data_IF_701051167796
#
_entry.id   IF_701051167796
#
_cell.length_a   1.000
_cell.length_b   1.000
_cell.length_c   1.000
_cell.angle_alpha   90.00
_cell.angle_beta   90.00
_cell.angle_gamma   90.00
#
_symmetry.space_group_name_H-M   'P 1'
#
loop_
_entity.id
_entity.type
_entity.pdbx_description
1 polymer ?
#
# COMPACT_ATOMS: atom_id res chain seq x y z
N UNK A 1 -35.21 9.53 60.39
CA UNK A 1 -34.87 8.45 59.65
C UNK A 1 -34.64 8.85 58.33
N UNK A 2 -32.83 9.34 58.25
CA UNK A 2 -32.37 9.54 57.05
C UNK A 2 -31.93 8.40 56.10
N UNK A 3 -32.26 8.62 54.98
CA UNK A 3 -32.29 7.73 53.96
C UNK A 3 -30.99 7.84 53.31
N UNK A 4 -29.64 7.00 52.98
CA UNK A 4 -28.74 6.63 52.65
C UNK A 4 -29.19 6.54 51.07
N UNK A 5 -28.79 7.28 50.10
CA UNK A 5 -28.79 7.09 48.51
C UNK A 5 -27.34 6.62 48.34
N UNK A 6 -27.35 5.40 48.12
CA UNK A 6 -26.25 4.22 47.92
C UNK A 6 -26.42 4.83 46.57
N UNK A 7 -25.84 5.93 45.88
CA UNK A 7 -25.48 5.99 44.20
C UNK A 7 -24.39 5.14 43.92
N UNK A 8 -24.29 3.89 43.40
CA UNK A 8 -23.10 3.36 43.38
C UNK A 8 -22.89 3.95 41.51
N UNK A 9 -22.35 4.46 41.11
CA UNK A 9 -22.45 5.15 39.75
C UNK A 9 -21.83 4.38 39.31
N UNK A 10 -22.14 4.06 38.02
CA UNK A 10 -21.31 3.01 37.25
C UNK A 10 -20.54 3.92 36.57
N UNK A 11 -19.47 3.96 37.04
CA UNK A 11 -18.42 4.07 36.23
C UNK A 11 -17.69 3.06 35.36
N UNK A 12 -16.85 2.83 33.94
CA UNK A 12 -16.11 2.41 33.38
C UNK A 12 -14.96 2.68 33.66
N UNK A 13 -14.22 1.40 34.47
CA UNK A 13 -12.84 1.10 34.98
C UNK A 13 -12.21 1.83 33.46
N UNK A 14 -10.24 2.80 33.85
CA UNK A 14 -9.66 2.63 33.07
C UNK A 14 -9.47 1.68 32.06
N UNK A 15 -9.34 0.55 32.59
CA UNK A 15 -9.36 -0.84 31.95
C UNK A 15 -9.81 -1.13 30.79
N UNK A 16 -11.44 -0.91 31.03
CA UNK A 16 -12.67 -0.71 30.13
C UNK A 16 -12.21 -0.25 29.04
N UNK A 17 -12.37 1.28 29.22
CA UNK A 17 -11.75 2.43 28.85
C UNK A 17 -10.83 1.73 27.47
N UNK A 18 -9.68 1.62 27.68
CA UNK A 18 -8.59 1.02 26.99
C UNK A 18 -8.97 -0.10 26.38
N UNK A 19 -9.62 -1.17 26.38
CA UNK A 19 -10.48 -1.97 25.92
C UNK A 19 -11.21 -1.77 25.02
N UNK A 20 -12.45 -1.15 25.40
CA UNK A 20 -13.03 -0.43 24.25
C UNK A 20 -12.39 0.39 23.09
N UNK A 21 -11.46 1.03 23.72
CA UNK A 21 -11.11 2.03 22.63
C UNK A 21 -10.18 1.44 21.42
N UNK A 22 -9.31 0.29 22.32
CA UNK A 22 -8.36 -0.63 21.34
C UNK A 22 -9.22 -1.80 19.97
N UNK A 23 -10.69 -1.84 20.46
CA UNK A 23 -11.72 -2.50 19.48
C UNK A 23 -12.01 -1.55 18.27
N UNK A 24 -11.80 -0.29 18.13
CA UNK A 24 -12.30 0.49 17.43
C UNK A 24 -11.40 0.15 15.74
N UNK A 25 -12.35 0.51 14.82
CA UNK A 25 -12.55 0.51 13.52
C UNK A 25 -10.64 0.82 13.07
N UNK A 26 -11.06 2.02 13.08
CA UNK A 26 -9.69 2.91 12.41
C UNK A 26 -9.18 3.89 13.44
N UNK A 27 -7.82 4.59 13.46
CA UNK A 27 -6.96 5.44 13.99
C UNK A 27 -8.38 6.50 13.86
N UNK A 28 -8.21 7.42 12.74
CA UNK A 28 -9.57 8.25 12.62
C UNK A 28 -10.45 8.48 13.72
N UNK A 29 -11.08 7.07 14.20
CA UNK A 29 -11.65 7.20 15.22
C UNK A 29 -11.17 7.34 16.46
N UNK A 30 -10.10 7.16 16.57
CA UNK A 30 -9.30 7.52 17.91
C UNK A 30 -8.98 8.98 17.68
N UNK A 31 -8.72 10.22 16.84
CA UNK A 31 -8.53 11.29 16.68
C UNK A 31 -9.88 11.72 17.03
N UNK A 32 -11.12 11.14 16.82
CA UNK A 32 -12.18 12.05 17.17
C UNK A 32 -12.77 11.71 18.70
N UNK A 33 -12.16 10.70 18.86
CA UNK A 33 -12.38 10.89 20.95
C UNK A 33 -11.17 11.58 21.62
N UNK A 34 -10.45 12.06 20.98
CA UNK A 34 -9.61 13.14 21.77
C UNK A 34 -10.27 14.50 21.99
N UNK A 35 -11.25 14.57 21.85
CA UNK A 35 -12.29 15.75 22.38
C UNK A 35 -13.16 15.57 23.41
N UNK A 36 -12.88 13.90 23.81
CA UNK A 36 -13.81 13.65 25.52
C UNK A 36 -13.60 13.99 26.32
N UNK A 37 -12.17 14.02 26.74
CA UNK A 37 -11.54 14.55 27.78
C UNK A 37 -10.48 14.59 28.04
N UNK A 38 -9.08 15.12 28.65
CA UNK A 38 -8.02 15.33 28.47
C UNK A 38 -7.56 13.95 28.86
N UNK A 39 -7.92 13.37 30.02
CA UNK A 39 -7.28 11.75 30.32
C UNK A 39 -7.54 10.89 28.36
N UNK A 40 -8.39 11.43 27.89
CA UNK A 40 -9.05 10.54 26.65
C UNK A 40 -7.87 11.32 25.50
N UNK A 41 -7.69 12.37 25.72
CA UNK A 41 -6.49 12.79 24.70
C UNK A 41 -5.31 12.56 24.79
N UNK A 42 -4.58 12.53 26.39
CA UNK A 42 -3.12 11.95 26.87
C UNK A 42 -3.42 10.77 26.17
N UNK A 43 -4.27 9.69 26.67
CA UNK A 43 -4.20 8.14 26.01
C UNK A 43 -4.67 8.03 24.77
N UNK A 44 -4.59 8.51 23.90
CA UNK A 44 -5.02 8.66 22.32
C UNK A 44 -3.76 9.41 21.72
N UNK A 45 -2.73 9.62 22.43
CA UNK A 45 -1.79 10.27 21.74
C UNK A 45 -0.74 9.70 22.49
N UNK A 46 -0.60 8.92 23.05
CA UNK A 46 0.30 7.44 24.00
C UNK A 46 0.68 6.70 22.52
N UNK A 47 2.21 6.82 22.07
CA UNK A 47 2.62 5.87 20.98
C UNK A 47 2.57 4.09 21.40
N UNK A 48 2.67 3.85 22.43
CA UNK A 48 2.60 2.74 23.12
C UNK A 48 0.98 2.17 22.71
N UNK A 49 0.24 3.09 23.02
CA UNK A 49 -1.76 2.87 22.44
C UNK A 49 -1.56 2.59 21.25
N UNK A 50 -1.32 3.77 20.35
CA UNK A 50 -1.85 3.37 19.25
C UNK A 50 -1.08 2.31 18.64
N UNK A 51 0.45 2.11 19.28
CA UNK A 51 0.71 1.25 18.23
C UNK A 51 0.20 -0.62 18.73
N UNK A 52 -0.46 -0.60 20.18
CA UNK A 52 -1.08 -1.65 20.34
C UNK A 52 -2.48 -1.35 19.66
N UNK A 53 -3.03 -0.55 19.35
CA UNK A 53 -4.26 -0.67 18.81
C UNK A 53 -4.31 -0.88 16.75
N UNK A 54 -3.14 -0.92 16.51
CA UNK A 54 -3.09 -0.82 15.58
C UNK A 54 -2.95 -2.55 15.41
N UNK A 55 -1.96 -2.97 16.34
CA UNK A 55 -1.05 -4.68 16.22
C UNK A 55 -1.99 -5.59 16.60
N UNK A 56 -2.52 -4.93 18.17
CA UNK A 56 -3.24 -5.94 18.91
C UNK A 56 -4.13 -6.94 18.16
N UNK A 57 -4.69 -6.55 17.36
CA UNK A 57 -6.42 -7.49 16.53
C UNK A 57 -5.67 -8.34 15.44
N UNK A 58 -4.16 -8.26 15.66
CA UNK A 58 -3.77 -9.21 14.07
C UNK A 58 -3.59 -10.54 14.64
N UNK A 59 -3.89 -11.41 16.16
CA UNK A 59 -3.52 -12.42 16.02
C UNK A 59 -4.52 -13.28 15.88
N UNK A 60 -5.62 -13.23 15.85
CA UNK A 60 -7.12 -13.76 16.13
C UNK A 60 -7.76 -13.86 14.80
N UNK A 61 -7.33 -13.40 13.51
CA UNK A 61 -7.63 -13.27 12.53
C UNK A 61 -6.70 -14.26 11.24
N UNK A 62 -5.61 -14.03 12.29
CA UNK A 62 -4.38 -14.70 11.45
C UNK A 62 -3.95 -15.94 10.90
N UNK A 63 -4.83 -16.84 11.22
CA UNK A 63 -5.17 -18.11 10.62
C UNK A 63 -5.20 -18.67 9.47
N UNK A 64 -5.86 -17.11 8.78
CA UNK A 64 -6.44 -17.57 7.49
C UNK A 64 -5.45 -16.98 6.18
N UNK A 65 -4.82 -15.30 7.26
CA UNK A 65 -4.27 -14.50 6.09
C UNK A 65 -3.15 -15.18 5.75
N UNK A 66 -3.15 -15.00 4.41
CA UNK A 66 -1.86 -15.53 3.17
C UNK A 66 -1.10 -14.45 2.89
N UNK A 67 -0.15 -14.33 2.47
CA UNK A 67 1.25 -13.34 2.22
C UNK A 67 1.24 -13.39 0.47
N UNK A 68 1.04 -12.85 -0.26
CA UNK A 68 1.63 -12.59 -1.85
C UNK A 68 3.14 -11.84 -2.00
N UNK A 69 3.74 -12.73 -2.16
CA UNK A 69 5.25 -11.82 -2.58
C UNK A 69 5.50 -11.39 -3.82
N UNK A 70 6.04 -10.57 -4.31
CA UNK A 70 6.01 -10.18 -6.19
C UNK A 70 7.31 -10.03 -5.91
N UNK A 71 8.29 -10.73 -6.61
CA UNK A 71 10.05 -9.80 -6.84
C UNK A 71 10.33 -10.24 -8.49
N UNK A 72 11.06 -9.69 -8.70
CA UNK A 72 11.90 -9.70 -10.20
C UNK A 72 13.42 -11.13 -10.14
N UNK A 73 12.98 -11.56 -11.14
CA UNK A 73 14.12 -13.16 -11.40
C UNK A 73 14.42 -13.31 -12.52
N UNK A 74 15.52 -12.65 -13.06
CA UNK A 74 15.89 -13.43 -14.65
C UNK A 74 14.96 -12.37 -15.20
N UNK A 75 15.26 -11.16 -15.40
CA UNK A 75 13.84 -10.28 -15.70
C UNK A 75 12.64 -10.71 -15.85
N UNK A 76 12.08 -11.56 -14.94
CA UNK A 76 10.46 -12.44 -14.68
C UNK A 76 10.41 -12.17 -13.59
N UNK A 77 8.34 -11.37 -13.04
CA UNK A 77 7.87 -11.09 -12.06
C UNK A 77 7.73 -12.83 -12.01
N UNK A 78 7.90 -13.30 -10.41
CA UNK A 78 7.58 -14.30 -9.92
C UNK A 78 6.63 -14.08 -8.73
N UNK A 79 5.67 -14.41 -8.52
CA UNK A 79 4.93 -14.52 -7.27
C UNK A 79 5.08 -16.14 -6.53
N UNK A 80 5.49 -15.74 -5.08
CA UNK A 80 5.38 -16.95 -3.84
C UNK A 80 4.22 -16.62 -2.76
N UNK A 81 3.38 -17.68 -2.80
CA UNK A 81 2.70 -17.71 -1.73
C UNK A 81 2.94 -17.96 -0.45
N UNK A 82 2.84 -17.68 0.81
CA UNK A 82 3.64 -17.67 2.00
C UNK A 82 1.94 -17.85 2.91
N UNK A 83 2.04 -18.89 4.31
CA UNK A 83 1.44 -18.26 5.29
C UNK A 83 2.32 -17.52 6.61
N UNK A 84 1.23 -17.07 7.05
CA UNK A 84 1.98 -15.80 7.79
C UNK A 84 2.55 -16.64 9.17
N UNK A 85 2.40 -18.38 9.54
CA UNK A 85 2.68 -18.95 10.15
C UNK A 85 4.05 -19.48 10.27
N UNK A 86 4.51 -20.07 8.69
CA UNK A 86 5.56 -19.94 8.31
C UNK A 86 6.41 -19.19 8.22
N UNK A 87 6.12 -17.81 8.37
CA UNK A 87 7.21 -16.75 8.21
C UNK A 87 7.87 -16.81 9.43
N UNK A 88 7.67 -17.88 10.50
CA UNK A 88 7.33 -17.31 12.10
C UNK A 88 7.82 -18.43 12.96
N UNK A 89 9.23 -19.35 12.64
CA UNK A 89 10.03 -20.47 13.25
C UNK A 89 11.18 -19.94 13.82
N UNK A 90 10.95 -18.49 14.20
CA UNK A 90 11.50 -18.27 15.70
C UNK A 90 10.64 -18.16 16.63
N UNK A 91 10.90 -19.37 17.63
CA UNK A 91 10.32 -19.77 18.87
C UNK A 91 8.96 -19.34 19.66
N UNK A 92 8.18 -20.80 19.34
CA UNK A 92 7.64 -21.50 20.06
C UNK A 92 6.83 -22.81 19.35
N UNK A 93 7.55 -24.14 19.68
CA UNK A 93 6.76 -25.18 19.00
C UNK A 93 5.50 -25.46 19.83
N UNK A 94 4.39 -25.22 19.28
CA UNK A 94 2.81 -25.91 19.17
C UNK A 94 2.07 -25.19 18.10
N UNK A 95 1.36 -26.52 17.63
CA UNK A 95 0.29 -26.36 16.38
C UNK A 95 0.50 -26.97 15.43
N UNK A 96 0.76 -28.27 15.37
CA UNK A 96 0.51 -29.19 14.42
C UNK A 96 -0.85 -29.26 13.56
N UNK A 97 -1.93 -28.71 13.12
CA UNK A 97 -3.26 -28.91 12.67
C UNK A 97 -2.98 -29.10 10.91
N UNK A 98 -3.58 -30.19 10.20
CA UNK A 98 -3.96 -30.74 9.09
C UNK A 98 -2.92 -29.25 8.16
N UNK A 99 -1.70 -29.54 7.20
CA UNK A 99 -1.15 -28.77 6.37
C UNK A 99 -1.98 -28.94 5.38
N UNK A 100 -2.80 -28.35 4.84
CA UNK A 100 -3.25 -27.96 3.36
C UNK A 100 -1.85 -27.36 2.77
N UNK A 101 -0.95 -28.14 2.31
CA UNK A 101 0.14 -28.21 1.62
C UNK A 101 -0.03 -27.20 0.47
N UNK A 102 0.43 -25.88 0.70
CA UNK A 102 0.53 -25.06 -0.25
C UNK A 102 1.58 -25.01 -1.52
N UNK A 103 1.04 -24.72 -2.79
CA UNK A 103 2.19 -25.01 -3.77
C UNK A 103 3.24 -24.33 -3.44
N UNK A 104 4.27 -25.21 -3.26
CA UNK A 104 5.67 -24.49 -3.07
C UNK A 104 6.63 -24.00 -4.13
N UNK A 105 5.90 -24.01 -5.21
CA UNK A 105 6.33 -23.66 -6.36
C UNK A 105 5.79 -22.13 -6.77
N UNK A 106 6.88 -21.25 -6.80
CA UNK A 106 6.21 -19.81 -7.39
C UNK A 106 5.15 -19.77 -8.42
N UNK A 107 4.23 -19.09 -8.51
CA UNK A 107 3.50 -19.10 -10.05
C UNK A 107 3.91 -17.99 -10.54
N UNK A 108 3.84 -18.29 -12.04
CA UNK A 108 4.23 -17.92 -13.02
C UNK A 108 3.14 -17.10 -13.94
N UNK A 109 2.40 -16.30 -13.66
CA UNK A 109 1.35 -15.34 -14.71
C UNK A 109 2.05 -15.41 -15.67
N UNK A 110 1.27 -16.45 -16.73
CA UNK A 110 1.33 -15.92 -18.52
C UNK A 110 0.95 -14.46 -18.56
N UNK A 111 1.97 -13.74 -18.94
CA UNK A 111 0.94 -12.68 -19.91
C UNK A 111 1.09 -12.64 -21.37
N UNK A 112 -0.15 -11.98 -21.73
CA UNK A 112 -0.23 -12.68 -23.45
C UNK A 112 0.70 -11.94 -24.09
N UNK A 113 1.37 -10.70 -23.62
CA UNK A 113 2.48 -9.96 -24.89
C UNK A 113 3.48 -10.23 -24.18
N UNK A 114 3.83 -11.08 -23.69
CA UNK A 114 5.40 -11.63 -23.23
C UNK A 114 5.81 -10.53 -22.27
N UNK A 115 5.60 -9.66 -21.75
CA UNK A 115 6.16 -9.10 -20.28
C UNK A 115 6.33 -10.18 -19.60
N UNK A 116 7.41 -8.92 -18.79
CA UNK A 116 8.31 -9.89 -17.59
C UNK A 116 8.08 -8.87 -16.40
N UNK A 117 7.81 -7.44 -16.35
CA UNK A 117 7.64 -6.79 -15.08
C UNK A 117 5.74 -6.64 -15.03
N UNK A 118 5.56 -7.02 -14.01
CA UNK A 118 4.15 -7.94 -14.09
C UNK A 118 3.74 -6.80 -12.04
N UNK A 119 3.14 -5.69 -11.85
CA UNK A 119 3.12 -5.56 -10.31
C UNK A 119 1.59 -5.27 -10.44
N UNK A 120 1.58 -5.63 -8.83
CA UNK A 120 0.62 -5.86 -7.97
C UNK A 120 0.05 -4.29 -7.95
N UNK A 121 -0.67 -3.81 -8.27
CA UNK A 121 -2.16 -2.83 -8.33
C UNK A 121 -3.09 -2.48 -7.31
N UNK A 122 -3.19 -3.56 -7.50
CA UNK A 122 -4.37 -3.83 -6.07
C UNK A 122 -5.02 -5.01 -5.75
N UNK A 123 -5.47 -5.43 -4.55
CA UNK A 123 -6.58 -6.96 -4.38
C UNK A 123 -7.71 -6.22 -3.46
N UNK A 124 -8.57 -7.43 -3.87
CA UNK A 124 -9.91 -7.36 -3.38
C UNK A 124 -10.52 -8.44 -3.01
N UNK A 125 -11.26 -8.94 -1.95
CA UNK A 125 -11.35 -10.40 -1.69
C UNK A 125 -10.45 -11.28 -2.32
N UNK A 126 -9.49 -11.66 -2.01
CA UNK A 126 -8.55 -12.60 -2.44
C UNK A 126 -8.34 -12.63 -4.08
N UNK A 127 -9.11 -11.83 -4.76
CA UNK A 127 -8.66 -11.66 -6.14
C UNK A 127 -7.42 -10.20 -6.24
N UNK A 128 -6.75 -10.67 -6.92
CA UNK A 128 -5.13 -9.42 -7.49
C UNK A 128 -5.74 -8.93 -8.85
N UNK A 129 -5.20 -7.54 -8.51
CA UNK A 129 -4.88 -7.06 -10.09
C UNK A 129 -4.07 -7.12 -10.65
N UNK A 130 -3.36 -7.19 -11.11
CA UNK A 130 -1.95 -7.18 -12.13
C UNK A 130 -1.74 -6.68 -13.50
N UNK A 131 -0.85 -4.88 -13.62
CA UNK A 131 -0.82 -4.90 -14.50
C UNK A 131 0.76 -4.33 -15.08
N UNK A 132 0.82 -4.21 -16.12
CA UNK A 132 2.07 -4.40 -17.09
C UNK A 132 3.26 -3.05 -17.04
N UNK A 133 3.60 -3.37 -16.17
CA UNK A 133 4.62 -2.00 -15.30
C UNK A 133 5.72 -1.66 -16.52
N UNK A 134 5.80 -2.64 -17.36
CA UNK A 134 6.83 -1.94 -19.25
C UNK A 134 6.06 -1.31 -20.16
N UNK A 135 4.70 -1.68 -19.65
CA UNK A 135 3.84 -0.36 -20.52
C UNK A 135 4.36 0.77 -20.72
N UNK A 136 4.33 1.55 -22.24
CA UNK A 136 3.97 2.98 -22.60
C UNK A 136 2.90 3.39 -22.50
N UNK A 137 1.98 3.17 -21.45
CA UNK A 137 1.21 3.61 -21.01
C UNK A 137 0.01 2.73 -21.54
N UNK A 138 -1.60 2.86 -20.50
CA UNK A 138 -2.34 1.96 -21.10
C UNK A 138 -2.15 0.74 -21.18
N UNK A 139 -1.53 0.28 -19.85
CA UNK A 139 -1.10 -0.42 -19.34
C UNK A 139 -2.33 -1.95 -19.97
N UNK A 140 -1.80 -3.17 -20.53
CA UNK A 140 -2.58 -4.54 -20.16
C UNK A 140 -2.95 -4.39 -18.80
N UNK A 141 -4.00 -5.25 -18.20
CA UNK A 141 -4.60 -5.53 -16.76
C UNK A 141 -5.26 -7.21 -16.96
N UNK A 142 -4.38 -7.64 -15.67
CA UNK A 142 -5.39 -9.09 -15.58
C UNK A 142 -5.56 -8.91 -13.91
N UNK A 143 -7.07 -9.80 -13.90
CA UNK A 143 -7.05 -10.48 -12.27
C UNK A 143 -6.77 -11.29 -12.37
N UNK A 144 -6.28 -11.78 -11.29
CA UNK A 144 -5.32 -13.26 -10.91
C UNK A 144 -6.84 -13.84 -9.30
N UNK A 145 -6.73 -14.89 -10.02
CA UNK A 145 -7.39 -15.13 -7.92
C UNK A 145 -5.72 -16.71 -7.78
N UNK A 146 -5.32 -16.59 -6.91
CA UNK A 146 -4.31 -17.14 -6.84
C UNK A 146 -4.77 -19.10 -6.07
N UNK A 147 -5.43 -18.45 -5.88
CA UNK A 147 -6.34 -19.69 -4.91
C UNK A 147 -6.90 -20.79 -5.99
N UNK A 148 -7.82 -20.22 -7.66
CA UNK A 148 -8.66 -21.04 -7.81
C UNK A 148 -7.49 -21.36 -9.59
N UNK A 149 -6.39 -20.54 -9.58
CA UNK A 149 -5.35 -20.67 -10.69
C UNK A 149 -6.07 -19.74 -11.80
N UNK A 150 -7.19 -19.20 -11.65
CA UNK A 150 -7.36 -18.74 -12.62
C UNK A 150 -7.61 -16.97 -13.13
N UNK A 151 -6.93 -16.88 -14.33
CA UNK A 151 -6.94 -15.62 -15.01
C UNK A 151 -7.64 -14.94 -15.62
N UNK A 152 -8.07 -13.78 -16.12
CA UNK A 152 -8.99 -12.98 -16.85
C UNK A 152 -8.20 -11.76 -16.77
N UNK A 153 -8.13 -11.61 -18.45
CA UNK A 153 -8.02 -10.25 -19.15
C UNK A 153 -8.96 -9.33 -18.84
N UNK A 154 -8.41 -7.94 -18.50
CA UNK A 154 -9.95 -6.43 -18.49
C UNK A 154 -9.19 -6.47 -19.90
N UNK A 155 -10.74 -5.95 -20.61
CA UNK A 155 -10.44 -5.69 -21.80
C UNK A 155 -9.38 -4.31 -22.66
N UNK A 156 -9.62 -4.20 -23.22
CA UNK A 156 -8.13 -2.72 -23.21
C UNK A 156 -9.72 -1.47 -23.35
N UNK A 157 -9.36 -0.42 -22.57
CA UNK A 157 -9.80 0.95 -22.57
C UNK A 157 -10.47 1.16 -24.01
N UNK A 158 -11.63 1.66 -24.32
CA UNK A 158 -11.50 2.20 -26.07
C UNK A 158 -11.17 3.42 -25.61
N UNK A 159 -10.94 4.21 -24.56
CA UNK A 159 -10.69 5.58 -24.14
C UNK A 159 -8.87 6.09 -23.99
N UNK A 160 -8.28 4.88 -24.08
CA UNK A 160 -6.81 5.18 -23.37
C UNK A 160 -5.95 5.37 -24.61
N UNK A 161 -6.51 5.41 -25.73
CA UNK A 161 -5.56 5.55 -27.06
C UNK A 161 -6.20 7.62 -27.64
N UNK A 162 -5.49 8.46 -27.83
CA UNK A 162 -5.62 9.77 -27.91
C UNK A 162 -4.73 9.94 -29.53
N UNK A 163 -5.52 10.72 -30.25
CA UNK A 163 -4.86 10.24 -31.97
C UNK A 163 -3.56 11.97 -31.35
N UNK A 164 -2.16 11.56 -31.72
CA UNK A 164 -1.53 12.96 -31.75
C UNK A 164 -0.53 13.20 -29.87
N UNK A 165 -1.46 12.11 -29.08
CA UNK A 165 -0.48 12.07 -28.04
C UNK A 165 -0.22 10.75 -27.50
N UNK A 166 0.86 10.40 -26.51
CA UNK A 166 1.26 9.49 -26.23
C UNK A 166 1.47 9.90 -24.39
N UNK A 167 1.28 8.41 -23.87
CA UNK A 167 0.86 8.45 -22.64
C UNK A 167 2.71 7.64 -22.12
N UNK A 168 3.11 8.38 -21.18
CA UNK A 168 4.41 7.66 -20.47
C UNK A 168 4.17 6.67 -19.17
N UNK A 169 4.92 5.52 -19.36
CA UNK A 169 4.58 4.35 -18.05
C UNK A 169 4.34 5.14 -16.68
N UNK A 170 4.97 6.05 -15.90
CA UNK A 170 4.91 7.34 -15.06
C UNK A 170 3.69 8.07 -15.04
N UNK A 171 2.86 7.73 -16.43
CA UNK A 171 1.77 9.09 -16.29
C UNK A 171 0.37 7.81 -16.23
N UNK A 172 0.67 6.56 -15.73
CA UNK A 172 -0.76 5.62 -15.45
C UNK A 172 -1.16 5.19 -13.92
N UNK A 173 -1.72 5.80 -13.38
CA UNK A 173 -2.35 5.04 -11.75
C UNK A 173 -3.62 4.04 -12.31
N UNK A 174 -3.24 2.83 -11.52
CA UNK A 174 -4.14 1.82 -11.81
C UNK A 174 -4.32 1.21 -10.19
N UNK A 175 -5.88 1.26 -9.76
CA UNK A 175 -6.84 0.73 -7.94
C UNK A 175 -7.46 -0.31 -9.01
N UNK A 176 -7.39 -0.93 -7.76
CA UNK A 176 -8.67 -2.71 -8.29
C UNK A 176 -9.50 -2.38 -6.76
N UNK A 177 -10.83 -2.75 -6.53
CA UNK A 177 -11.39 -3.96 -6.07
C UNK A 177 -12.61 -3.78 -5.66
N UNK A 178 -13.62 -3.95 -4.63
CA UNK A 178 -14.85 -4.20 -4.79
C UNK A 178 -15.86 -3.35 -3.92
N UNK A 179 -16.68 -2.90 -4.65
CA UNK A 179 -17.73 -2.02 -4.56
C UNK A 179 -18.95 -2.72 -4.24
N UNK A 180 -19.63 -2.91 -2.10
CA UNK A 180 -20.59 -3.78 -1.99
C UNK A 180 -21.77 -3.16 -2.31
N UNK A 181 -22.00 -1.71 -2.18
CA UNK A 181 -23.17 -1.15 -3.05
C UNK A 181 -23.93 -1.80 -4.39
N UNK A 182 -22.99 -1.69 -5.53
CA UNK A 182 -23.24 -2.11 -6.76
C UNK A 182 -23.04 -3.63 -6.63
N UNK A 183 -22.39 -4.72 -5.82
CA UNK A 183 -21.87 -5.93 -5.59
C UNK A 183 -21.21 -6.00 -7.52
N UNK A 184 -20.24 -5.22 -7.26
CA UNK A 184 -19.00 -5.12 -8.63
C UNK A 184 -17.41 -5.19 -8.24
N UNK A 185 -16.77 -5.54 -8.56
CA UNK A 185 -15.58 -5.92 -8.77
C UNK A 185 -15.17 -4.50 -10.36
N UNK A 186 -14.51 -3.29 -9.37
CA UNK A 186 -13.97 -2.23 -10.40
C UNK A 186 -12.43 -2.06 -10.68
N UNK A 187 -11.40 -2.10 -11.73
CA UNK A 187 -10.61 -1.08 -12.30
C UNK A 187 -10.72 0.37 -12.24
N UNK A 188 -10.22 0.53 -11.37
CA UNK A 188 -10.07 2.37 -11.40
C UNK A 188 -8.76 2.43 -12.19
N UNK A 189 -8.93 3.55 -13.39
CA UNK A 189 -7.51 3.83 -14.15
C UNK A 189 -7.35 5.25 -14.26
N UNK A 190 -6.18 6.41 -13.77
CA UNK A 190 -5.80 7.79 -14.37
C UNK A 190 -4.67 8.05 -15.04
N UNK A 191 -5.04 8.40 -16.03
CA UNK A 191 -4.03 8.38 -17.34
C UNK A 191 -3.69 9.93 -17.94
N UNK A 192 -2.46 10.22 -18.16
CA UNK A 192 -2.05 11.78 -18.33
C UNK A 192 -1.52 11.66 -19.78
N UNK A 193 -1.75 12.41 -20.55
CA UNK A 193 -1.28 12.44 -22.03
C UNK A 193 -0.83 13.72 -22.56
N UNK A 194 0.61 13.38 -22.83
CA UNK A 194 1.51 14.47 -23.62
C UNK A 194 1.49 14.77 -25.23
N UNK A 195 1.51 15.72 -25.72
CA UNK A 195 1.93 15.75 -27.09
C UNK A 195 2.62 15.36 -27.89
N UNK A 196 2.80 14.48 -28.58
CA UNK A 196 3.98 14.24 -28.78
C UNK A 196 4.97 15.08 -29.71
N UNK A 197 6.30 15.18 -29.28
CA UNK A 197 7.07 16.15 -29.81
C UNK A 197 7.34 15.19 -30.97
N UNK A 198 7.07 15.97 -32.78
CA UNK A 198 7.72 14.86 -33.65
C UNK A 198 9.00 14.27 -33.54
N UNK A 199 9.71 13.49 -33.49
CA UNK A 199 10.88 12.99 -33.62
C UNK A 199 11.51 12.87 -34.27
N UNK A 200 11.76 14.13 -35.65
CA UNK A 200 12.85 14.47 -36.61
C UNK A 200 13.92 15.23 -36.21
N UNK A 201 14.11 15.24 -34.66
CA UNK A 201 16.09 15.21 -34.62
C UNK A 201 16.69 14.39 -34.49
N UNK A 202 17.35 14.30 -35.61
CA UNK A 202 18.22 13.08 -35.81
C UNK A 202 19.20 14.02 -35.35
N UNK A 203 20.03 12.98 -34.40
CA UNK A 203 21.35 13.94 -34.07
C UNK A 203 22.00 14.88 -34.77
N UNK A 204 22.44 16.10 -33.91
CA UNK A 204 23.56 16.92 -33.76
C UNK A 204 23.26 18.23 -33.80
N UNK A 205 22.88 18.75 -32.51
CA UNK A 205 23.29 20.04 -32.36
C UNK A 205 24.13 20.15 -30.92
N UNK A 206 25.11 21.12 -30.84
CA UNK A 206 26.21 21.59 -29.82
C UNK A 206 24.95 22.17 -29.03
N UNK A 207 25.64 22.52 -27.75
CA UNK A 207 24.74 23.36 -26.33
C UNK A 207 24.86 24.67 -26.85
N UNK A 208 23.71 24.97 -26.76
CA UNK A 208 23.11 25.77 -26.06
C UNK A 208 21.35 25.94 -26.00
N UNK A 209 20.95 25.30 -25.79
CA UNK A 209 19.70 24.87 -25.65
C UNK A 209 18.52 25.61 -24.71
N UNK A 210 18.12 26.88 -24.64
CA UNK A 210 17.16 27.55 -23.97
C UNK A 210 15.97 26.59 -24.13
N UNK A 211 15.45 25.98 -23.48
CA UNK A 211 14.44 24.85 -23.53
C UNK A 211 13.02 26.22 -23.93
N UNK A 212 12.63 26.43 -24.56
CA UNK A 212 11.29 27.34 -24.95
C UNK A 212 10.75 26.11 -23.97
N UNK A 213 9.80 26.91 -23.23
CA UNK A 213 8.84 26.32 -22.21
C UNK A 213 7.23 26.62 -23.10
N UNK A 214 7.23 25.90 -23.96
CA UNK A 214 6.21 25.88 -24.81
C UNK A 214 5.18 24.87 -24.04
N UNK A 215 4.40 25.71 -23.95
CA UNK A 215 3.09 24.77 -23.01
C UNK A 215 2.93 23.31 -23.54
N UNK A 216 3.38 22.23 -22.92
CA UNK A 216 3.09 20.97 -23.42
C UNK A 216 1.81 20.97 -23.05
N UNK A 217 0.79 20.56 -24.33
CA UNK A 217 -0.85 20.42 -24.16
C UNK A 217 -0.81 18.85 -23.42
N UNK A 218 -1.47 19.13 -21.95
CA UNK A 218 -1.80 17.94 -21.25
C UNK A 218 -3.03 17.59 -21.29
N UNK A 219 -3.54 16.52 -21.40
CA UNK A 219 -4.75 15.92 -21.44
C UNK A 219 -5.01 14.40 -20.20
N UNK A 220 -6.17 15.24 -19.04
CA UNK A 220 -6.17 13.95 -18.19
C UNK A 220 -7.27 13.14 -18.22
N UNK A 221 -7.44 11.79 -18.60
CA UNK A 221 -8.34 11.27 -18.31
C UNK A 221 -8.20 10.04 -16.94
N UNK A 222 -9.63 10.04 -16.11
CA UNK A 222 -10.29 9.27 -15.52
C UNK A 222 -11.10 8.36 -15.68
N UNK A 223 -11.15 6.93 -15.81
CA UNK A 223 -11.73 6.13 -16.37
C UNK A 223 -12.31 4.53 -15.09
N UNK A 224 -13.14 4.00 -15.36
CA UNK A 224 -13.33 3.01 -14.32
C UNK A 224 -14.05 1.80 -15.03
N UNK A 225 -13.51 0.75 -15.20
CA UNK A 225 -14.15 -0.92 -15.67
C UNK A 225 -15.07 -1.22 -14.73
N UNK A 226 -16.43 -1.62 -14.76
CA UNK A 226 -17.11 -2.47 -14.20
C UNK A 226 -17.05 -3.69 -14.46
N UNK A 227 -16.16 -4.83 -13.68
CA UNK A 227 -16.46 -6.47 -14.37
C UNK A 227 -17.66 -7.06 -14.44
N UNK A 228 -18.61 -6.72 -13.73
CA UNK A 228 -20.28 -6.98 -13.82
C UNK A 228 -20.85 -6.40 -15.29
N UNK A 229 -20.15 -5.28 -15.64
CA UNK A 229 -20.90 -4.89 -17.27
C UNK A 229 -20.15 -5.23 -18.29
N UNK A 230 -18.57 -5.21 -17.85
CA UNK A 230 -17.89 -5.86 -19.03
C UNK A 230 -16.87 -4.55 -19.42
N UNK A 231 -17.67 -3.51 -19.40
CA UNK A 231 -17.08 -1.88 -19.68
C UNK A 231 -16.60 -1.33 -19.09
N UNK A 232 -15.48 -0.49 -20.02
CA UNK A 232 -15.10 1.21 -19.19
C UNK A 232 -16.26 2.53 -19.65
N UNK A 233 -15.77 2.99 -18.34
CA UNK A 233 -16.29 4.20 -18.75
C UNK A 233 -15.84 5.77 -18.38
N UNK A 234 -15.53 6.83 -18.46
CA UNK A 234 -15.12 7.80 -18.28
C UNK A 234 -15.64 8.75 -16.33
N UNK A 235 -14.78 8.77 -15.87
CA UNK A 235 -15.07 9.61 -14.83
C UNK A 235 -15.20 11.12 -14.94
N UNK A 236 -16.20 11.36 -14.12
CA UNK A 236 -16.00 13.13 -13.77
C UNK A 236 -14.96 13.14 -12.60
N UNK A 237 -13.74 14.16 -12.93
CA UNK A 237 -12.53 14.43 -11.94
C UNK A 237 -11.82 13.44 -12.62
N UNK A 238 -10.37 13.58 -11.99
CA UNK A 238 -9.50 12.87 -11.88
C UNK A 238 -8.42 13.85 -10.69
N UNK A 239 -7.27 13.17 -10.92
CA UNK A 239 -6.43 13.67 -10.48
C UNK A 239 -4.65 13.65 -11.67
N UNK A 240 -3.77 14.49 -11.19
CA UNK A 240 -2.94 14.10 -12.41
C UNK A 240 -1.74 12.98 -11.76
N UNK A 241 -1.75 11.48 -12.70
CA UNK A 241 -0.57 10.97 -12.67
C UNK A 241 0.84 11.25 -12.71
N UNK A 242 1.23 11.11 -11.52
CA UNK A 242 2.63 11.36 -11.42
C UNK A 242 3.17 10.01 -10.96
N UNK A 243 4.75 10.25 -10.24
CA UNK A 243 5.47 9.28 -9.97
C UNK A 243 4.78 8.61 -8.15
N UNK A 244 3.52 8.47 -8.73
CA UNK A 244 2.61 8.05 -7.50
C UNK A 244 2.76 6.56 -7.36
N UNK A 245 3.01 5.98 -6.14
CA UNK A 245 3.06 4.55 -5.91
C UNK A 245 1.69 4.39 -5.62
N UNK A 246 1.30 3.20 -5.59
CA UNK A 246 -0.04 2.26 -5.39
C UNK A 246 0.41 1.61 -3.96
N UNK A 247 -1.07 1.99 -3.40
CA UNK A 247 -0.85 1.21 -1.78
C UNK A 247 -1.77 -0.35 -2.30
N UNK A 248 -1.41 -1.36 -2.48
CA UNK A 248 -2.43 -2.31 -2.95
C UNK A 248 -3.45 -2.46 -2.38
N UNK A 249 -3.65 -2.58 -1.11
CA UNK A 249 -4.20 -3.07 0.06
C UNK A 249 -5.83 -1.75 0.29
N UNK A 250 -6.36 -1.67 0.14
CA UNK A 250 -7.79 -1.47 0.46
C UNK A 250 -8.74 -0.98 1.82
N UNK A 251 -9.26 -0.26 2.04
CA UNK A 251 -9.58 -0.21 3.22
C UNK A 251 -11.45 0.61 3.31
N UNK A 252 -12.32 -0.03 3.40
CA UNK A 252 -13.49 0.39 3.44
C UNK A 252 -13.74 1.07 2.19
N UNK A 253 -13.73 -0.01 0.73
CA UNK A 253 -13.79 0.65 -0.52
C UNK A 253 -12.82 1.58 -0.77
N UNK A 254 -11.77 2.23 -0.24
CA UNK A 254 -10.86 3.37 -0.49
C UNK A 254 -9.70 2.54 -0.74
N UNK A 255 -9.38 2.74 -1.87
CA UNK A 255 -7.87 3.23 -2.17
C UNK A 255 -6.99 4.21 -2.17
N UNK A 256 -5.57 4.03 -2.26
CA UNK A 256 -5.03 4.93 -2.08
C UNK A 256 -3.41 4.99 -2.79
N UNK A 257 -2.87 5.85 -3.14
CA UNK A 257 -1.99 6.40 -4.16
C UNK A 257 -1.21 7.39 -3.39
N UNK A 258 0.51 7.61 -3.39
CA UNK A 258 1.15 8.45 -2.77
C UNK A 258 2.32 8.96 -3.34
N UNK A 259 2.90 9.80 -3.51
CA UNK A 259 4.24 10.67 -3.60
C UNK A 259 4.97 10.84 -2.48
N UNK A 260 6.41 10.99 -2.71
CA UNK A 260 7.05 11.97 -2.20
C UNK A 260 7.32 13.27 -2.49
N UNK A 261 8.20 14.48 -2.69
CA UNK A 261 8.54 15.70 -3.42
C UNK A 261 7.97 15.73 -4.06
N UNK A 262 6.54 15.52 -4.34
CA UNK A 262 5.24 16.53 -5.87
C UNK A 262 5.64 17.74 -6.32
N UNK A 263 5.29 18.15 -7.16
CA UNK A 263 6.20 19.29 -7.67
C UNK A 263 6.02 20.65 -7.05
N UNK A 264 5.34 20.56 -5.95
CA UNK A 264 5.52 21.65 -4.59
C UNK A 264 5.96 21.32 -3.94
N UNK A 265 6.79 20.72 -3.88
CA UNK A 265 7.52 19.83 -2.47
C UNK A 265 7.14 19.46 -1.46
N UNK A 266 5.88 18.81 -1.65
CA UNK A 266 5.24 18.27 -0.34
C UNK A 266 4.24 16.70 -0.62
N UNK A 267 4.52 15.97 0.54
CA UNK A 267 4.35 14.49 -0.19
C UNK A 267 2.75 14.55 -0.03
N UNK A 268 2.20 13.97 -0.65
CA UNK A 268 0.36 13.97 -1.23
C UNK A 268 -0.01 12.29 -0.88
N UNK A 269 -0.89 12.64 -0.43
CA UNK A 269 -2.26 11.26 -0.61
C UNK A 269 -2.98 11.55 -1.59
N UNK A 270 -3.39 10.51 -2.25
CA UNK A 270 -4.46 10.36 -3.18
C UNK A 270 -5.53 9.29 -2.74
N UNK A 271 -6.69 9.60 -2.73
CA UNK A 271 -7.35 8.19 -2.37
C UNK A 271 -8.50 8.79 -3.28
N UNK A 272 -9.44 7.38 -3.56
CA UNK A 272 -10.69 7.04 -4.04
C UNK A 272 -11.38 6.39 -3.89
N UNK A 273 -12.75 6.97 -3.25
CA UNK A 273 -13.78 5.80 -2.70
C UNK A 273 -14.09 5.33 -3.90
N UNK A 274 -14.23 4.11 -4.12
CA UNK A 274 -14.62 2.96 -4.99
C UNK A 274 -16.78 3.28 -5.17
N UNK A 275 -17.02 3.48 -4.09
CA UNK A 275 -18.75 3.63 -4.42
C UNK A 275 -19.62 4.92 -4.61
N UNK A 276 -18.66 6.24 -4.04
CA UNK A 276 -18.89 7.01 -4.82
C UNK A 276 -17.97 7.58 -5.81
N UNK A 277 -17.23 7.16 -6.17
CA UNK A 277 -16.25 7.21 -7.50
C UNK A 277 -15.55 8.41 -7.21
N UNK A 278 -15.20 9.05 -6.27
CA UNK A 278 -14.33 10.53 -5.87
C UNK A 278 -13.14 10.19 -5.67
N UNK A 279 -12.25 11.07 -6.20
CA UNK A 279 -10.84 11.19 -5.86
C UNK A 279 -10.91 12.37 -4.66
N UNK A 280 -10.00 12.26 -3.90
CA UNK A 280 -9.96 12.99 -3.04
C UNK A 280 -8.38 13.34 -2.66
N UNK A 281 -7.21 14.26 -2.58
CA UNK A 281 -6.12 14.61 -2.41
C UNK A 281 -6.06 15.35 -1.33
N UNK A 282 -5.09 14.62 -0.65
CA UNK A 282 -4.77 15.35 0.71
C UNK A 282 -2.97 15.26 0.80
N UNK A 283 -2.97 16.95 1.00
CA UNK A 283 -1.20 17.36 1.44
C UNK A 283 -1.37 16.82 3.20
N UNK A 284 -0.23 15.89 3.07
CA UNK A 284 -0.26 15.63 4.99
C UNK A 284 0.86 16.47 5.48
N UNK A 285 0.63 17.52 6.57
CA UNK A 285 2.01 18.08 7.03
C UNK A 285 3.12 16.60 7.41
N UNK A 286 4.33 17.27 7.53
CA UNK A 286 5.35 16.26 7.90
C UNK A 286 5.34 15.97 8.98
N UNK A 287 5.73 14.72 9.42
CA UNK A 287 5.90 14.67 11.30
C UNK A 287 6.50 15.25 11.91
N UNK A 288 6.01 15.98 13.12
CA UNK A 288 6.35 17.16 13.83
C UNK A 288 7.69 16.26 14.77
N UNK A 289 8.73 17.37 14.55
CA UNK A 289 10.26 17.00 15.20
C UNK A 289 11.09 16.22 14.22
N UNK A 290 10.63 15.65 13.00
CA UNK A 290 11.48 15.64 12.20
C UNK A 290 12.46 16.41 11.33
N UNK A 291 13.55 16.05 11.17
CA UNK A 291 14.75 16.99 10.31
C UNK A 291 13.89 17.47 8.88
N UNK A 292 14.33 18.64 8.09
CA UNK A 292 13.20 18.69 7.03
C UNK A 292 14.03 18.19 6.09
N UNK A 293 14.88 17.58 6.12
CA UNK A 293 15.69 16.29 5.13
C UNK A 293 15.66 14.60 5.44
N UNK A 294 13.89 14.52 5.08
CA UNK A 294 13.72 12.82 4.73
C UNK A 294 13.04 12.23 3.58
N UNK A 295 12.88 10.94 3.53
CA UNK A 295 11.97 10.64 2.16
C UNK A 295 10.84 9.53 3.32
N UNK A 296 10.10 9.49 2.18
CA UNK A 296 9.12 8.43 2.71
C UNK A 296 9.65 7.18 2.07
N UNK A 297 9.99 6.19 2.03
CA UNK A 297 10.15 5.04 1.83
C UNK A 297 9.63 3.75 1.85
N UNK A 298 8.39 3.26 2.37
CA UNK A 298 7.29 3.05 2.07
C UNK A 298 5.92 3.32 2.75
N UNK A 299 5.16 2.73 2.15
CA UNK A 299 3.72 3.31 3.14
C UNK A 299 2.72 1.67 2.98
N UNK A 300 2.18 1.51 4.13
CA UNK A 300 0.87 0.37 3.91
C UNK A 300 -0.17 0.43 4.85
N UNK A 301 -0.82 0.00 4.56
CA UNK A 301 -2.52 0.33 5.09
C UNK A 301 -2.65 -1.16 6.56
N UNK A 302 -2.84 -0.41 7.71
CA UNK A 302 -2.84 -1.21 8.96
C UNK A 302 -3.85 -0.72 9.65
N UNK A 303 -5.32 -1.74 9.64
CA UNK A 303 -5.98 -1.42 10.10
C UNK A 303 -7.22 -0.48 9.60
N UNK A 304 -6.84 0.18 8.39
CA UNK A 304 -7.66 1.12 7.97
C UNK A 304 -6.61 2.17 7.87
N UNK A 305 -5.07 2.75 8.76
CA UNK A 305 -4.35 3.80 8.97
C UNK A 305 -3.19 3.78 7.82
N UNK A 306 -2.97 4.55 7.76
CA UNK A 306 -1.99 4.76 6.86
C UNK A 306 -0.41 4.70 7.87
N UNK A 307 0.46 3.97 7.20
CA UNK A 307 1.36 3.62 8.44
C UNK A 307 2.69 3.89 7.00
N UNK A 308 3.66 5.14 7.51
CA UNK A 308 5.04 5.17 6.36
C UNK A 308 6.06 5.09 7.20
N UNK A 309 7.18 4.35 6.35
CA UNK A 309 8.54 4.47 7.07
C UNK A 309 9.13 5.42 6.60
N UNK A 310 9.92 6.19 7.22
CA UNK A 310 10.61 7.27 6.95
C UNK A 310 12.00 7.23 7.32
N UNK A 311 13.28 8.07 6.11
CA UNK A 311 14.15 7.50 6.75
C UNK A 311 15.02 9.45 6.60
N UNK A 312 15.83 9.83 7.46
CA UNK A 312 16.76 10.59 6.97
C UNK A 312 18.03 10.80 5.81
N UNK A 313 17.52 12.16 5.25
CA UNK A 313 18.34 11.85 4.36
C UNK A 313 20.38 12.17 4.51
N UNK A 314 20.89 11.35 4.76
CA UNK A 314 22.55 11.62 4.40
C UNK A 314 23.13 11.03 3.39
N UNK A 315 22.32 9.84 2.85
CA UNK A 315 22.49 9.41 1.08
C UNK A 315 21.72 8.58 0.96
N UNK A 316 20.86 8.69 -0.34
CA UNK A 316 19.74 7.46 -0.95
C UNK A 316 20.27 6.16 -0.35
N UNK A 317 21.43 5.56 0.02
CA UNK A 317 21.57 4.37 0.06
C UNK A 317 22.20 3.91 1.64
N UNK A 318 22.36 5.13 2.38
CA UNK A 318 22.79 4.67 3.52
C UNK A 318 22.04 5.94 4.78
N UNK A 319 20.71 5.15 5.31
CA UNK A 319 20.09 6.15 5.92
C UNK A 319 20.74 6.04 7.63
N UNK A 320 20.38 7.01 8.30
CA UNK A 320 21.01 6.64 9.79
C UNK A 320 19.76 6.41 10.59
N UNK A 321 18.63 6.27 10.15
CA UNK A 321 17.55 5.80 11.10
C UNK A 321 16.40 5.49 10.08
N UNK A 322 15.44 3.92 10.36
CA UNK A 322 14.23 4.15 9.39
C UNK A 322 13.04 4.76 10.85
N UNK A 323 12.16 5.75 10.33
CA UNK A 323 11.17 5.65 11.56
C UNK A 323 10.15 5.49 11.11
N UNK A 324 9.16 4.56 11.76
CA UNK A 324 7.54 4.37 11.72
C UNK A 324 6.93 4.99 12.35
N UNK A 325 5.95 5.86 11.05
CA UNK A 325 4.99 6.73 11.51
C UNK A 325 3.34 6.08 11.69
N UNK A 326 2.57 6.23 12.40
CA UNK A 326 1.40 6.27 11.91
C UNK A 326 0.18 7.47 11.55
N UNK A 327 -0.24 7.76 10.05
CA UNK A 327 -1.31 8.99 10.43
C UNK A 327 -2.80 9.01 10.62
N UNK A 328 -2.66 9.67 11.94
CA UNK A 328 -4.15 9.67 13.09
C UNK A 328 -4.97 10.23 12.22
N UNK A 329 -5.05 10.97 11.34
CA UNK A 329 -5.92 11.55 10.30
C UNK A 329 -5.51 12.48 9.40
N UNK A 330 -6.30 12.53 8.58
CA UNK A 330 -5.78 13.33 7.51
C UNK A 330 -6.18 14.81 7.70
N UNK A 331 -7.00 15.52 8.43
CA UNK A 331 -7.59 16.76 9.02
C UNK A 331 -7.07 17.80 9.76
N UNK A 332 -5.35 16.78 9.82
CA UNK A 332 -4.47 17.93 10.49
C UNK A 332 -4.01 17.76 12.22
N UNK A 333 -4.53 16.20 12.63
CA UNK A 333 -3.99 16.18 14.21
C UNK A 333 -2.76 15.27 13.64
N UNK A 334 -1.83 15.12 12.93
CA UNK A 334 -0.71 15.05 12.59
C UNK A 334 -0.41 12.98 12.59
N UNK A 335 0.95 12.99 11.95
CA UNK A 335 1.63 11.56 12.20
C UNK A 335 2.17 11.51 13.67
N UNK A 336 1.93 9.87 14.07
CA UNK A 336 2.57 9.66 15.21
C UNK A 336 3.22 8.86 15.27
N UNK A 337 4.21 9.08 15.83
CA UNK A 337 5.90 7.87 15.61
C UNK A 337 5.25 6.37 16.43
N UNK A 338 5.70 5.49 16.11
CA UNK A 338 5.35 4.10 16.62
C UNK A 338 6.46 3.57 17.02
N UNK A 339 7.76 3.85 16.66
CA UNK A 339 9.20 3.14 16.98
C UNK A 339 10.08 3.90 15.59
N UNK A 340 11.58 3.63 16.37
CA UNK A 340 12.06 3.56 15.69
C UNK A 340 13.73 2.79 15.41
N UNK A 341 14.02 2.51 14.38
CA UNK A 341 15.12 1.58 14.03
C UNK A 341 16.27 1.99 14.17
N UNK A 342 17.15 1.62 14.58
CA UNK A 342 18.51 2.23 14.45
C UNK A 342 19.45 2.09 13.83
N UNK A 343 20.42 2.70 13.17
CA UNK A 343 21.32 2.74 11.92
C UNK A 343 22.12 1.54 12.49
N UNK A 344 22.45 1.01 13.87
CA UNK A 344 23.64 -0.04 14.27
C UNK A 344 22.92 -1.50 13.98
N UNK A 345 21.60 -1.48 13.57
CA UNK A 345 20.92 -2.38 13.42
C UNK A 345 20.57 -2.59 11.91
N UNK A 346 20.57 -1.54 10.88
CA UNK A 346 20.83 -1.36 9.59
C UNK A 346 21.74 -1.83 8.99
N UNK A 347 22.91 -1.76 9.61
CA UNK A 347 24.29 -2.36 8.66
C UNK A 347 24.11 -2.95 8.02
N UNK A 348 24.97 -2.42 6.55
CA UNK A 348 24.77 -2.89 5.29
C UNK A 348 23.08 -2.77 4.58
N UNK A 349 22.62 -1.42 4.75
CA UNK A 349 22.08 -0.67 3.95
C UNK A 349 19.94 -1.37 3.32
N UNK A 350 19.34 -0.88 3.92
CA UNK A 350 17.94 -1.70 4.18
C UNK A 350 16.86 -0.84 3.43
N UNK A 351 16.33 -1.30 2.18
CA UNK A 351 15.35 -0.95 1.81
C UNK A 351 13.72 -1.43 2.36
N UNK A 352 12.73 -0.44 3.37
CA UNK A 352 11.99 -0.75 3.44
C UNK A 352 10.66 -1.13 2.77
N UNK A 353 10.31 -2.43 2.53
CA UNK A 353 9.78 -3.00 1.77
C UNK A 353 7.28 -2.73 2.13
N UNK A 354 7.79 -2.99 3.61
CA UNK A 354 6.54 -2.58 4.17
C UNK A 354 5.94 -2.60 5.36
N UNK A 355 4.70 -2.41 6.28
CA UNK A 355 5.09 -3.25 7.50
C UNK A 355 3.64 -4.01 7.52
N UNK A 356 3.57 -4.72 8.13
CA UNK A 356 2.35 -6.07 8.40
C UNK A 356 1.71 -5.02 9.52
N UNK A 357 0.15 -6.24 9.58
CA UNK A 357 -0.46 -5.99 10.23
C UNK A 357 -0.08 -5.75 11.57
N UNK A 358 0.84 -6.62 11.85
CA UNK A 358 1.24 -6.66 13.88
C UNK A 358 2.36 -5.92 14.31
N UNK A 359 2.65 -5.03 13.20
CA UNK A 359 3.85 -4.37 13.40
C UNK A 359 4.84 -4.18 12.96
N UNK A 360 5.31 -5.50 12.31
CA UNK A 360 6.78 -5.72 11.95
C UNK A 360 7.13 -5.38 10.57
N UNK A 361 8.24 -4.49 10.46
CA UNK A 361 8.74 -4.04 8.96
C UNK A 361 9.65 -5.51 8.61
N UNK A 362 8.94 -5.27 7.22
CA UNK A 362 9.70 -6.14 6.24
C UNK A 362 11.28 -4.98 5.11
N UNK A 363 12.10 -5.39 5.64
CA UNK A 363 12.86 -4.80 5.14
C UNK A 363 13.78 -5.75 3.72
N UNK A 364 15.04 -5.37 3.30
CA UNK A 364 15.35 -6.23 2.19
C UNK A 364 16.89 -5.51 2.44
N UNK A 365 17.94 -6.32 2.40
CA UNK A 365 19.13 -6.18 2.87
C UNK A 365 20.11 -5.67 1.14
N UNK A 366 20.66 -5.01 1.06
CA UNK A 366 20.97 -4.52 -0.17
C UNK A 366 22.14 -5.88 -0.71
N UNK A 367 23.18 -6.06 0.16
CA UNK A 367 24.08 -6.73 -0.36
C UNK A 367 23.83 -7.93 -0.60
N UNK A 368 23.05 -8.63 -0.82
CA UNK A 368 22.16 -10.09 -1.14
C UNK A 368 20.78 -9.83 -1.10
N UNK A 369 20.27 -8.81 -1.31
CA UNK A 369 18.75 -8.77 -1.49
C UNK A 369 17.93 -9.64 -0.81
N UNK A 370 18.66 -10.19 0.33
CA UNK A 370 17.52 -11.34 1.06
C UNK A 370 16.51 -10.50 2.20
N UNK A 371 15.20 -11.04 2.14
CA UNK A 371 14.02 -10.39 2.65
C UNK A 371 14.55 -10.95 4.37
N UNK A 372 14.56 -9.48 5.30
CA UNK A 372 14.28 -9.78 6.71
C UNK A 372 13.27 -9.36 7.39
N UNK A 373 13.27 -9.29 8.66
CA UNK A 373 12.20 -8.60 9.22
C UNK A 373 12.66 -8.01 10.65
N UNK A 374 12.43 -6.66 11.14
CA UNK A 374 12.61 -6.14 12.24
C UNK A 374 11.26 -6.21 12.75
N UNK A 375 11.69 -6.49 14.03
CA UNK A 375 10.67 -6.81 15.05
C UNK A 375 10.66 -6.12 16.48
N UNK A 376 9.19 -4.59 16.14
CA UNK A 376 9.40 -3.67 17.26
C UNK A 376 9.32 -4.20 18.79
N UNK A 377 8.51 -5.64 18.98
CA UNK A 377 8.26 -6.12 20.45
C UNK A 377 9.77 -6.30 20.92
N UNK A 378 10.57 -7.07 20.22
CA UNK A 378 12.01 -7.21 20.65
C UNK A 378 12.96 -6.54 20.34
N UNK A 379 12.84 -5.17 19.34
CA UNK A 379 13.53 -4.40 19.40
C UNK A 379 15.39 -4.91 18.51
N UNK A 380 14.98 -6.10 17.37
CA UNK A 380 15.92 -6.80 16.62
C UNK A 380 15.46 -7.69 15.55
N UNK A 381 16.66 -7.15 14.47
CA UNK A 381 15.77 -8.00 13.51
C UNK A 381 16.18 -9.67 13.43
N UNK A 382 15.37 -9.93 12.48
CA UNK A 382 15.14 -11.60 12.56
C UNK A 382 15.06 -12.10 11.32
N UNK A 383 15.73 -12.99 10.76
CA UNK A 383 15.54 -13.40 9.59
C UNK A 383 14.46 -13.88 8.95
N UNK A 384 13.87 -14.22 7.91
CA UNK A 384 12.88 -15.27 7.36
C UNK A 384 13.23 -16.46 7.14
N UNK A 385 12.18 -17.41 7.33
CA UNK A 385 12.65 -19.35 7.11
C UNK A 385 12.49 -19.17 5.50
N UNK A 386 11.98 -18.08 4.76
CA UNK A 386 11.95 -18.60 3.22
C UNK A 386 13.10 -17.20 2.61
N UNK A 387 14.17 -18.02 1.83
CA UNK A 387 15.54 -17.13 1.63
C UNK A 387 15.09 -16.61 0.16
N UNK A 388 14.16 -15.47 0.24
CA UNK A 388 13.78 -14.47 -0.70
C UNK A 388 14.92 -13.61 -1.39
N UNK A 389 15.22 -13.46 -2.70
CA UNK A 389 16.36 -13.06 -3.21
C UNK A 389 15.68 -12.10 -4.42
N UNK A 390 16.07 -10.65 -5.03
CA UNK A 390 15.55 -10.07 -5.66
C UNK A 390 16.18 -8.37 -5.35
N UNK A 391 15.78 -7.55 -6.53
CA UNK A 391 16.01 -6.25 -6.55
C UNK A 391 14.52 -5.37 -6.08
N UNK A 392 15.28 -4.48 -4.65
CA UNK A 392 14.11 -3.90 -3.99
C UNK A 392 12.84 -2.78 -4.31
N UNK A 393 13.43 -2.45 -5.70
CA UNK A 393 12.12 -1.89 -6.33
C UNK A 393 11.10 -2.68 -7.33
N UNK A 394 11.14 -4.01 -7.43
CA UNK A 394 10.35 -4.94 -7.80
C UNK A 394 9.49 -5.79 -6.71
N UNK A 395 10.42 -5.77 -5.72
CA UNK A 395 9.66 -6.44 -4.25
C UNK A 395 8.42 -6.05 -3.98
N UNK A 396 7.44 -6.08 -3.78
CA UNK A 396 6.45 -6.02 -3.19
C UNK A 396 5.63 -7.24 -2.23
N UNK A 397 5.00 -6.65 -1.19
CA UNK A 397 4.80 -7.61 0.23
C UNK A 397 3.46 -7.48 0.10
N UNK A 398 2.10 -8.02 -0.02
CA UNK A 398 0.74 -7.89 0.01
C UNK A 398 0.24 -8.64 0.80
N UNK A 399 -0.71 -8.65 1.95
CA UNK A 399 -1.76 -9.12 2.96
C UNK A 399 -3.21 -9.89 2.36
N UNK A 400 -3.10 -10.75 2.08
CA UNK A 400 -4.29 -11.17 1.35
C UNK A 400 -5.50 -12.29 2.69
N UNK A 401 -6.62 -12.08 2.50
CA UNK A 401 -7.80 -13.50 2.61
C UNK A 401 -7.50 -14.24 1.47
N UNK A 402 -7.45 -15.81 1.49
CA UNK A 402 -7.53 -16.49 0.82
C UNK A 402 -9.11 -16.10 0.04
N UNK A 403 -9.52 -16.64 -0.94
CA UNK A 403 -11.06 -16.46 -1.67
C UNK A 403 -10.86 -17.95 -2.98
N UNK A 404 -11.85 -18.40 -2.50
CA UNK A 404 -12.63 -19.61 -3.11
C UNK A 404 -13.41 -19.07 -4.43
N UNK A 405 -13.76 -17.61 -4.48
CA UNK A 405 -14.57 -16.99 -5.47
C UNK A 405 -14.14 -17.74 -6.81
N UNK A 406 -14.51 -17.66 -7.86
CA UNK A 406 -14.38 -18.34 -9.41
C UNK A 406 -14.61 -16.72 -10.46
N UNK A 407 -13.58 -16.60 -11.08
CA UNK A 407 -13.54 -15.34 -11.55
C UNK A 407 -14.63 -15.47 -13.10
N UNK A 408 -14.67 -17.00 -12.91
CA UNK A 408 -15.91 -16.48 -14.09
C UNK A 408 -17.53 -16.30 -13.51
N UNK A 409 -17.95 -16.61 -12.16
CA UNK A 409 -19.20 -16.07 -11.75
C UNK A 409 -19.41 -14.56 -11.17
N UNK A 410 -18.33 -13.97 -11.46
CA UNK A 410 -18.18 -12.22 -11.66
C UNK A 410 -18.43 -11.82 -12.66
N UNK A 411 -18.65 -12.59 -13.57
CA UNK A 411 -19.24 -11.99 -15.53
C UNK A 411 -20.39 -11.59 -15.56
#
# INVERSE_FOLDING_TARGET
MSTQSNSSSRYLTHELVIQILLRLPTASSLARFRCVSRSWRSLLSDPEFIRNFLFHHSSKDGTRLRIMIKRLCYDRSVYSLHRFDTLRHISTAAAAEEEEELPTAPYKVRWPNGSSQLDIVGHANGIFCIADGNSDGASDIILWNPETSETRVVPVSPFAHMSGFVVWGQQEQIGFGFDPESNDYKVVRTLQFTQGGNDNDDDDDDGDGNYSQDEEEEEELSEVFSLRHGSWRKLQGGFTPGLLYSIPECHEGRYYWWWDEGPDGCSTFVSFDIRSEVFETVEVANPVGMSSDFSIRSVSLVKGSVVAVFSDMETVDEPNSLEVWALLNFAGEGWIKLYSIASTLLMNCVHPVGIWRNGRCFLQRYEDGELIVFDPEIGSIVTTDVQLQGEWQFFQIVPYAPSRISLSELA
#
